data_IF_826839890638
#
_entry.id   IF_826839890638
#
_cell.length_a   1.000
_cell.length_b   1.000
_cell.length_c   1.000
_cell.angle_alpha   90.00
_cell.angle_beta   90.00
_cell.angle_gamma   90.00
#
_symmetry.space_group_name_H-M   'P 1'
#
loop_
_entity.id
_entity.type
_entity.pdbx_description
1 polymer ?
#
# COMPACT_ATOMS: atom_id res chain seq x y z
N UNK A 1 3.55 -37.20 39.21
CA UNK A 1 4.02 -36.65 38.57
C UNK A 1 4.06 -35.43 38.69
N UNK A 2 5.09 -34.33 38.70
CA UNK A 2 5.07 -32.68 39.12
C UNK A 2 5.22 -32.10 38.42
N UNK A 3 3.99 -31.61 37.87
CA UNK A 3 3.46 -30.41 36.89
C UNK A 3 4.61 -29.58 37.12
N UNK A 4 5.82 -29.44 36.44
CA UNK A 4 6.63 -28.02 36.33
C UNK A 4 5.81 -26.75 36.64
N UNK A 5 5.93 -26.11 37.30
CA UNK A 5 5.36 -24.41 36.76
C UNK A 5 6.78 -23.83 36.02
N UNK A 6 6.47 -23.46 34.69
CA UNK A 6 7.40 -22.55 34.09
C UNK A 6 7.23 -21.05 34.78
N UNK A 7 8.17 -20.52 34.83
CA UNK A 7 8.20 -19.12 35.16
C UNK A 7 7.14 -18.33 33.79
N UNK A 8 5.90 -17.91 35.00
CA UNK A 8 5.40 -16.89 33.93
C UNK A 8 6.04 -15.89 33.82
N UNK A 9 6.94 -15.33 33.28
CA UNK A 9 7.37 -14.08 32.68
C UNK A 9 6.53 -12.62 33.05
N UNK A 10 6.43 -11.81 34.32
CA UNK A 10 5.71 -10.39 33.60
C UNK A 10 6.29 -10.25 32.65
N UNK A 11 5.71 -10.22 31.71
CA UNK A 11 5.78 -9.71 30.53
C UNK A 11 5.19 -8.39 31.14
N UNK A 12 5.69 -7.09 31.16
CA UNK A 12 4.63 -5.93 31.12
C UNK A 12 3.15 -5.76 30.38
N UNK A 13 2.24 -6.04 31.32
CA UNK A 13 0.99 -6.22 30.43
C UNK A 13 0.29 -5.32 30.38
N UNK A 14 1.37 -3.65 30.39
CA UNK A 14 0.74 -2.73 30.40
C UNK A 14 1.42 -2.28 29.00
N UNK A 15 0.46 -1.89 27.96
CA UNK A 15 0.23 -1.63 26.63
C UNK A 15 -0.22 -2.68 25.69
N UNK A 16 0.02 -3.76 26.62
CA UNK A 16 -0.54 -5.37 25.61
C UNK A 16 -1.72 -4.87 25.12
N UNK A 17 -3.12 -4.48 26.14
CA UNK A 17 -4.28 -4.44 25.40
C UNK A 17 -4.39 -3.38 24.57
N UNK A 18 -3.30 -2.47 24.23
CA UNK A 18 -3.99 -1.47 23.13
C UNK A 18 -3.00 -2.06 22.05
N UNK A 19 -2.04 -2.38 21.93
CA UNK A 19 -1.59 -3.73 20.76
C UNK A 19 -2.03 -4.38 20.04
N UNK A 20 -3.43 -5.01 20.95
CA UNK A 20 -3.88 -6.11 20.53
C UNK A 20 -5.33 -5.71 19.90
N UNK A 21 -5.80 -4.46 20.88
CA UNK A 21 -6.92 -3.84 20.03
C UNK A 21 -6.47 -2.85 18.45
N UNK A 22 -5.57 -2.48 18.22
CA UNK A 22 -4.86 -2.12 17.14
C UNK A 22 -4.92 -3.28 15.94
N UNK A 23 -4.56 -4.32 16.58
CA UNK A 23 -4.21 -5.24 15.72
C UNK A 23 -5.95 -5.93 15.31
N UNK A 24 -6.75 -5.69 16.23
CA UNK A 24 -8.54 -6.38 15.99
C UNK A 24 -8.66 -5.43 15.04
N UNK A 25 -8.46 -3.91 15.42
CA UNK A 25 -9.18 -3.10 14.43
C UNK A 25 -8.46 -2.82 13.41
N UNK A 26 -7.43 -3.58 13.01
CA UNK A 26 -6.70 -3.46 11.76
C UNK A 26 -7.02 -5.31 11.12
N UNK A 27 -7.69 -5.64 11.15
CA UNK A 27 -7.84 -7.29 11.10
C UNK A 27 -9.29 -7.00 10.73
N UNK A 28 -10.33 -6.41 11.28
CA UNK A 28 -11.37 -6.03 11.53
C UNK A 28 -12.54 -6.90 12.34
N UNK A 29 -11.58 -7.50 12.77
CA UNK A 29 -12.20 -8.51 14.18
C UNK A 29 -13.04 -8.39 14.68
N UNK A 30 -14.43 -7.92 14.57
CA UNK A 30 -15.29 -7.94 15.26
C UNK A 30 -15.98 -8.38 16.69
N UNK A 31 -15.58 -9.87 16.86
CA UNK A 31 -15.70 -10.63 17.97
C UNK A 31 -14.45 -10.40 18.62
N UNK A 32 -13.41 -10.39 18.30
CA UNK A 32 -12.64 -9.95 19.31
C UNK A 32 -12.48 -8.13 19.84
N UNK A 33 -13.38 -7.61 18.62
CA UNK A 33 -13.67 -6.00 19.75
C UNK A 33 -14.25 -6.10 20.26
N UNK A 34 -15.66 -6.91 20.11
CA UNK A 34 -16.94 -6.61 21.29
C UNK A 34 -16.40 -7.56 22.65
N UNK A 35 -15.35 -8.41 22.07
CA UNK A 35 -14.57 -8.97 23.74
C UNK A 35 -13.74 -7.74 24.75
N UNK A 36 -13.33 -6.99 23.58
CA UNK A 36 -12.24 -6.22 24.10
C UNK A 36 -13.20 -4.46 24.80
N UNK A 37 -14.42 -4.42 24.05
CA UNK A 37 -15.28 -3.20 24.15
C UNK A 37 -16.18 -3.52 25.94
N UNK A 38 -15.81 -4.93 26.62
CA UNK A 38 -16.36 -5.10 28.15
C UNK A 38 -15.50 -4.90 28.94
N UNK A 39 -13.85 -4.35 28.46
CA UNK A 39 -13.09 -3.66 29.25
C UNK A 39 -11.98 -4.17 29.33
N UNK A 40 -10.63 -3.66 30.04
CA UNK A 40 -9.12 -3.99 29.73
C UNK A 40 -8.88 -5.10 29.63
N UNK A 41 -7.84 -5.62 28.76
CA UNK A 41 -7.85 -6.89 28.79
C UNK A 41 -7.15 -7.96 30.26
N UNK A 42 -6.54 -6.89 30.89
CA UNK A 42 -5.86 -6.98 32.46
C UNK A 42 -7.22 -6.99 33.53
N UNK A 43 -8.18 -6.16 33.33
CA UNK A 43 -9.23 -6.23 34.39
C UNK A 43 -10.09 -7.39 33.69
N UNK A 44 -10.03 -7.75 32.66
CA UNK A 44 -10.75 -9.12 32.16
C UNK A 44 -9.89 -10.59 33.06
N UNK A 45 -9.07 -10.44 33.23
CA UNK A 45 -8.11 -11.67 33.65
C UNK A 45 -7.56 -12.50 32.88
N UNK A 46 -8.24 -11.74 31.54
CA UNK A 46 -7.78 -12.48 29.86
C UNK A 46 -6.06 -12.89 29.84
N UNK A 47 -5.95 -14.44 29.94
CA UNK A 47 -4.82 -14.76 29.58
C UNK A 47 -4.38 -15.25 28.04
N UNK A 48 -3.49 -14.85 27.44
CA UNK A 48 -3.29 -14.83 26.16
C UNK A 48 -2.67 -16.54 26.11
N UNK A 49 -3.04 -17.20 25.50
CA UNK A 49 -2.16 -18.16 24.82
C UNK A 49 -1.34 -17.69 23.34
N UNK A 50 0.03 -17.91 23.63
CA UNK A 50 1.40 -17.11 23.27
C UNK A 50 0.90 -18.04 21.69
N UNK A 51 0.06 -18.89 21.59
CA UNK A 51 0.29 -19.48 19.71
C UNK A 51 -0.79 -17.89 18.99
N UNK A 52 -1.89 -17.87 20.00
CA UNK A 52 -3.02 -16.90 19.68
C UNK A 52 -2.40 -15.81 19.52
N UNK A 53 -1.58 -15.16 20.35
CA UNK A 53 -1.16 -13.89 20.08
C UNK A 53 -0.31 -13.70 18.91
N UNK A 54 0.64 -14.79 18.90
CA UNK A 54 1.85 -14.96 17.65
C UNK A 54 0.86 -15.11 16.48
N UNK A 55 -0.19 -15.69 16.44
CA UNK A 55 -1.32 -15.97 15.13
C UNK A 55 -1.80 -14.07 14.80
N UNK A 56 -2.68 -13.82 16.14
CA UNK A 56 -3.02 -12.06 15.63
C UNK A 56 -1.82 -11.40 15.17
N UNK A 57 -0.44 -11.39 15.62
CA UNK A 57 0.79 -9.91 15.30
C UNK A 57 0.50 -10.45 13.67
N UNK A 58 1.16 -11.55 13.71
CA UNK A 58 1.58 -12.15 12.49
C UNK A 58 0.54 -12.10 10.98
N UNK A 59 -0.86 -12.13 11.41
CA UNK A 59 -1.83 -11.77 10.31
C UNK A 59 -1.92 -10.04 10.42
N UNK A 60 -2.00 -9.52 11.41
CA UNK A 60 -1.71 -8.22 11.43
C UNK A 60 -1.03 -7.71 9.90
N UNK A 61 0.18 -8.02 10.23
CA UNK A 61 1.48 -7.59 9.59
C UNK A 61 1.64 -8.21 7.85
N UNK A 62 0.81 -8.99 8.02
CA UNK A 62 0.94 -9.87 6.79
C UNK A 62 -0.64 -8.72 5.65
N UNK A 63 -1.10 -7.62 6.57
CA UNK A 63 -2.00 -7.06 5.75
C UNK A 63 -1.47 -5.37 5.39
N UNK A 64 -0.38 -5.39 6.55
CA UNK A 64 0.22 -4.36 6.26
C UNK A 64 1.47 -4.53 5.12
N UNK A 65 2.24 -5.81 4.77
CA UNK A 65 2.98 -5.80 3.54
C UNK A 65 2.07 -6.20 2.47
N UNK A 66 0.56 -6.12 2.39
CA UNK A 66 -0.18 -6.05 1.30
C UNK A 66 -0.57 -4.88 0.85
N UNK A 67 -0.92 -3.82 2.24
CA UNK A 67 -1.29 -2.65 1.54
C UNK A 67 0.00 -1.62 0.66
N UNK A 68 1.09 -1.47 1.39
CA UNK A 68 2.61 -1.10 1.20
C UNK A 68 2.73 -1.52 -0.47
N UNK A 69 2.20 -3.20 -0.78
CA UNK A 69 2.63 -3.86 -2.53
C UNK A 69 1.44 -2.84 -3.27
N UNK A 70 0.78 -2.61 -3.02
CA UNK A 70 -0.87 -1.89 -3.51
C UNK A 70 -0.76 -1.03 -3.79
N UNK A 71 -0.14 0.35 -2.91
CA UNK A 71 0.21 1.17 -3.04
C UNK A 71 1.61 1.84 -3.53
N UNK A 72 2.31 1.01 -3.53
CA UNK A 72 3.53 1.10 -4.82
C UNK A 72 2.82 0.64 -5.94
N UNK A 73 2.37 -0.67 -6.38
CA UNK A 73 1.73 -0.79 -7.83
C UNK A 73 0.80 0.51 -8.48
N UNK A 74 0.04 1.15 -7.14
CA UNK A 74 -0.43 2.16 -7.84
C UNK A 74 0.21 2.94 -8.11
N UNK A 75 1.35 3.76 -7.20
CA UNK A 75 2.26 4.64 -8.04
C UNK A 75 3.22 4.10 -9.08
N UNK A 76 3.73 3.28 -9.37
CA UNK A 76 4.39 2.60 -10.61
C UNK A 76 3.35 2.43 -12.07
N UNK A 77 2.00 2.31 -11.85
CA UNK A 77 1.21 2.55 -12.65
C UNK A 77 0.81 3.68 -13.49
N UNK A 78 0.54 4.90 -12.22
CA UNK A 78 0.64 6.19 -12.83
C UNK A 78 1.45 6.63 -13.42
N UNK A 79 3.18 6.21 -13.22
CA UNK A 79 3.95 6.76 -13.71
C UNK A 79 3.93 6.57 -15.03
N UNK A 80 3.78 5.17 -15.32
CA UNK A 80 3.15 4.15 -17.07
C UNK A 80 2.59 5.45 -17.81
N UNK A 81 1.58 5.83 -17.08
CA UNK A 81 0.50 6.83 -17.76
C UNK A 81 1.00 8.25 -17.86
N UNK A 82 1.49 8.46 -17.00
CA UNK A 82 1.96 9.81 -17.51
C UNK A 82 3.41 9.92 -18.41
N UNK A 83 4.59 9.14 -18.57
CA UNK A 83 5.07 8.60 -19.18
C UNK A 83 4.46 8.31 -20.70
N UNK A 84 4.24 7.85 -20.76
CA UNK A 84 3.76 7.07 -22.19
C UNK A 84 2.65 8.45 -22.89
N UNK A 85 1.94 9.42 -21.74
CA UNK A 85 1.26 10.54 -22.74
C UNK A 85 2.51 11.54 -22.96
N UNK A 86 3.24 11.46 -21.56
CA UNK A 86 4.34 12.83 -22.26
C UNK A 86 5.51 11.93 -23.83
N UNK A 87 5.50 11.10 -23.85
CA UNK A 87 6.07 10.08 -25.08
C UNK A 87 5.16 10.27 -26.29
N UNK A 88 4.12 10.08 -26.09
CA UNK A 88 2.52 10.48 -27.33
C UNK A 88 3.19 11.85 -27.58
N UNK A 89 3.15 13.38 -26.68
CA UNK A 89 3.07 14.26 -26.84
C UNK A 89 4.63 14.49 -27.53
N UNK A 90 5.40 14.45 -27.21
CA UNK A 90 6.74 14.69 -27.65
C UNK A 90 6.81 13.80 -29.48
N UNK A 91 5.95 12.68 -29.56
CA UNK A 91 6.19 12.33 -30.67
C UNK A 91 5.24 12.30 -31.80
N UNK A 92 4.23 13.35 -31.32
CA UNK A 92 3.24 13.69 -32.01
C UNK A 92 3.60 15.04 -32.78
N UNK A 93 4.52 16.13 -31.40
CA UNK A 93 5.10 17.62 -31.94
C UNK A 93 6.32 17.17 -32.87
N UNK A 94 7.17 16.04 -32.45
CA UNK A 94 7.97 16.04 -33.94
C UNK A 94 7.19 15.37 -34.97
N UNK A 95 6.17 14.62 -35.19
CA UNK A 95 5.68 14.18 -36.24
C UNK A 95 4.81 15.90 -37.40
N UNK A 96 4.84 16.66 -36.45
CA UNK A 96 4.34 18.05 -36.82
C UNK A 96 5.36 19.02 -38.00
N UNK A 97 6.65 18.92 -37.41
CA UNK A 97 8.11 18.94 -37.95
C UNK A 97 8.58 18.69 -39.34
N UNK A 98 7.98 17.77 -39.76
CA UNK A 98 8.70 16.89 -41.03
C UNK A 98 7.23 17.44 -41.72
N UNK A 99 5.93 17.88 -41.70
CA UNK A 99 4.87 18.12 -42.36
C UNK A 99 5.12 19.70 -42.74
N UNK A 100 5.27 20.57 -41.93
CA UNK A 100 5.56 21.90 -42.06
C UNK A 100 6.69 22.06 -43.07
N UNK A 101 7.66 21.28 -43.00
CA UNK A 101 9.39 21.71 -43.83
C UNK A 101 8.75 21.50 -45.24
N UNK A 102 7.79 20.12 -45.64
CA UNK A 102 7.39 19.70 -46.74
C UNK A 102 6.69 20.93 -47.39
N UNK A 103 5.88 21.33 -46.42
CA UNK A 103 4.85 22.21 -46.81
C UNK A 103 5.46 23.35 -47.36
N UNK A 104 6.66 23.75 -46.08
CA UNK A 104 7.11 25.46 -46.73
C UNK A 104 8.14 25.48 -48.02
N UNK A 105 8.78 24.33 -48.15
CA UNK A 105 9.48 23.98 -49.04
C UNK A 105 8.14 23.83 -50.76
N UNK A 106 7.26 22.98 -50.37
CA UNK A 106 6.29 23.10 -51.46
C UNK A 106 5.75 24.04 -52.40
N UNK A 107 5.86 25.35 -51.27
CA UNK A 107 5.35 27.00 -51.24
C UNK A 107 6.14 27.51 -51.73
N UNK A 108 7.82 27.43 -51.46
CA UNK A 108 8.80 28.27 -51.89
C UNK A 108 9.03 27.46 -53.13
N UNK A 109 8.74 26.37 -53.55
CA UNK A 109 9.02 26.28 -55.04
C UNK A 109 8.02 26.14 -55.82
N UNK A 110 6.81 26.49 -55.55
CA UNK A 110 5.63 27.29 -56.02
C UNK A 110 5.90 28.49 -57.22
N UNK A 111 6.54 29.66 -55.66
CA UNK A 111 6.83 31.07 -56.29
C UNK A 111 8.04 30.91 -57.16
N UNK A 112 9.20 30.16 -57.01
CA UNK A 112 10.10 29.89 -57.91
C UNK A 112 9.56 29.74 -59.31
N UNK A 113 8.73 28.86 -59.46
CA UNK A 113 8.37 28.68 -60.76
C UNK A 113 7.61 29.02 -61.32
N UNK A 114 6.87 30.59 -61.14
CA UNK A 114 5.70 31.14 -61.44
C UNK A 114 6.80 32.92 -61.72
N UNK A 115 7.69 33.04 -62.08
CA UNK A 115 8.63 34.41 -62.09
C UNK A 115 9.50 33.94 -64.08
#
# INVERSE_FOLDING_TARGET
>A
MKMAKKPLYESSTFGQDTRVRECAVKLNDTLLLAKLSAGDLIAQEAKYDSKCFISLYNRASRIEMKNDNVESKKESQIHGIAFSELVSYINETRSCDETINVQVQMFHLKLIVHD
#
